data_IF_184758316877
#
_entry.id   IF_184758316877
#
_cell.length_a   1.000
_cell.length_b   1.000
_cell.length_c   1.000
_cell.angle_alpha   90.00
_cell.angle_beta   90.00
_cell.angle_gamma   90.00
#
_symmetry.space_group_name_H-M   'P 1'
#
loop_
_entity.id
_entity.type
_entity.pdbx_description
1 polymer ?
#
# COMPACT_ATOMS: atom_id res chain seq x y z
N UNK A 1 8.80 7.47 -23.52
CA UNK A 1 7.48 6.47 -23.08
C UNK A 1 7.35 7.11 -21.47
N UNK A 2 7.92 6.01 -20.29
CA UNK A 2 7.85 6.96 -19.26
C UNK A 2 7.44 8.05 -18.61
N UNK A 3 7.67 9.15 -19.00
CA UNK A 3 7.17 10.42 -18.70
C UNK A 3 6.21 10.90 -19.04
N UNK A 4 6.16 10.46 -20.59
CA UNK A 4 4.21 10.66 -20.91
C UNK A 4 3.12 10.39 -20.27
N UNK A 5 3.78 8.67 -19.64
CA UNK A 5 2.77 7.65 -19.25
C UNK A 5 2.30 9.12 -17.47
N UNK A 6 3.49 9.54 -16.82
CA UNK A 6 3.53 9.81 -16.02
C UNK A 6 2.80 11.48 -16.10
N UNK A 7 3.03 12.45 -16.94
CA UNK A 7 1.85 13.18 -17.55
C UNK A 7 0.50 13.05 -18.08
N UNK A 8 0.47 12.16 -18.75
CA UNK A 8 -0.81 11.54 -19.08
C UNK A 8 -1.79 11.25 -17.57
N UNK A 9 -0.75 10.79 -16.93
CA UNK A 9 -1.42 10.58 -15.37
C UNK A 9 -2.03 11.55 -14.79
N UNK A 10 -1.29 12.36 -14.55
CA UNK A 10 -1.35 14.05 -13.69
C UNK A 10 -2.47 14.33 -14.83
N UNK A 11 -2.69 14.51 -15.92
CA UNK A 11 -3.73 15.48 -17.05
C UNK A 11 -4.88 14.28 -16.62
N UNK A 12 -5.20 13.03 -16.60
CA UNK A 12 -6.19 12.34 -16.42
C UNK A 12 -6.98 12.77 -14.96
N UNK A 13 -6.14 12.99 -13.81
CA UNK A 13 -6.51 12.61 -12.75
C UNK A 13 -7.19 13.66 -11.95
N UNK A 14 -5.94 15.30 -12.35
CA UNK A 14 -6.06 16.56 -11.98
C UNK A 14 -7.50 17.12 -12.53
N UNK A 15 -8.33 16.54 -13.48
CA UNK A 15 -9.93 17.00 -13.30
C UNK A 15 -10.70 16.65 -12.35
N UNK A 16 -10.71 15.31 -11.68
CA UNK A 16 -11.27 14.43 -10.73
C UNK A 16 -10.96 15.00 -9.12
N UNK A 17 -9.46 15.40 -9.03
CA UNK A 17 -8.75 15.96 -7.84
C UNK A 17 -10.11 17.18 -7.34
N UNK A 18 -10.57 17.85 -8.42
CA UNK A 18 -11.16 19.22 -7.90
C UNK A 18 -12.47 18.55 -7.37
N UNK A 19 -12.97 17.53 -7.49
CA UNK A 19 -14.23 17.17 -7.19
C UNK A 19 -14.77 16.84 -5.63
N UNK A 20 -15.51 16.74 -5.33
CA UNK A 20 -15.61 15.47 -3.99
C UNK A 20 -15.33 14.20 -4.12
N UNK A 21 -15.45 13.54 -3.18
CA UNK A 21 -14.75 11.69 -2.91
C UNK A 21 -16.02 10.88 -4.00
N UNK A 22 -17.36 11.27 -3.65
CA UNK A 22 -18.17 10.78 -3.95
C UNK A 22 -18.33 10.75 -5.79
N UNK A 23 -18.13 11.42 -6.15
CA UNK A 23 -17.78 12.12 -8.25
C UNK A 23 -16.63 10.89 -8.20
N UNK A 24 -16.23 10.52 -7.56
CA UNK A 24 -15.11 9.38 -7.92
C UNK A 24 -15.43 8.25 -7.94
N UNK A 25 -16.55 8.02 -6.98
CA UNK A 25 -16.73 6.48 -6.80
C UNK A 25 -16.76 5.51 -7.48
N UNK A 26 -18.12 5.78 -8.76
CA UNK A 26 -17.91 5.44 -10.19
C UNK A 26 -16.82 4.61 -10.96
N UNK A 27 -15.88 5.54 -11.31
CA UNK A 27 -15.05 5.47 -11.38
C UNK A 27 -13.89 4.68 -10.82
N UNK A 28 -13.39 4.59 -9.37
CA UNK A 28 -13.32 3.30 -8.21
C UNK A 28 -13.84 2.10 -8.10
N UNK A 29 -15.11 2.17 -8.68
CA UNK A 29 -15.78 0.47 -8.62
C UNK A 29 -15.30 0.01 -9.75
N UNK A 30 -15.22 0.41 -10.80
CA UNK A 30 -14.50 0.10 -12.11
C UNK A 30 -13.52 -0.38 -12.28
N UNK A 31 -12.30 0.30 -11.14
CA UNK A 31 -11.28 0.26 -11.80
C UNK A 31 -10.52 -0.72 -10.58
N UNK A 32 -11.48 -0.65 -9.17
CA UNK A 32 -11.38 -2.10 -7.87
C UNK A 32 -11.63 -3.39 -8.65
N UNK A 33 -12.99 -3.22 -9.27
CA UNK A 33 -13.49 -4.83 -9.84
C UNK A 33 -12.58 -5.21 -10.64
N UNK A 34 -11.43 -4.34 -11.52
CA UNK A 34 -10.58 -5.16 -12.83
C UNK A 34 -9.42 -5.23 -12.36
N UNK A 35 -9.46 -4.66 -10.79
CA UNK A 35 -7.75 -4.56 -10.22
C UNK A 35 -8.39 -6.23 -9.18
N UNK A 36 -9.58 -6.74 -8.82
CA UNK A 36 -9.70 -8.05 -8.37
C UNK A 36 -9.62 -9.03 -9.41
N UNK A 37 -10.21 -8.46 -10.71
CA UNK A 37 -10.29 -9.79 -11.51
C UNK A 37 -8.30 -9.88 -11.62
N UNK A 38 -7.59 -9.27 -11.95
CA UNK A 38 -6.27 -9.54 -11.96
C UNK A 38 -5.64 -10.14 -11.19
N UNK A 39 -5.74 -9.47 -9.56
CA UNK A 39 -5.38 -10.53 -8.16
C UNK A 39 -5.57 -11.96 -8.82
N UNK A 40 -7.15 -11.89 -8.92
CA UNK A 40 -7.82 -13.63 -9.09
C UNK A 40 -7.37 -14.44 -10.19
N UNK A 41 -7.09 -13.44 -11.42
CA UNK A 41 -6.40 -14.05 -12.08
C UNK A 41 -4.62 -14.69 -12.27
N UNK A 42 -4.15 -13.43 -11.65
CA UNK A 42 -2.05 -13.91 -10.76
C UNK A 42 -2.60 -15.15 -10.02
N UNK A 43 -3.43 -15.17 -9.19
CA UNK A 43 -3.84 -16.75 -8.18
C UNK A 43 -4.16 -17.73 -9.09
N UNK A 44 -4.45 -17.67 -9.67
CA UNK A 44 -5.54 -19.24 -11.00
C UNK A 44 -3.84 -19.23 -11.55
N UNK A 45 -3.54 -18.50 -12.48
CA UNK A 45 -2.25 -19.01 -13.31
C UNK A 45 -0.76 -19.18 -12.36
N UNK A 46 -0.86 -18.55 -10.87
CA UNK A 46 0.27 -19.11 -10.15
C UNK A 46 -0.09 -20.56 -9.75
N UNK A 47 -1.15 -20.85 -9.52
CA UNK A 47 -1.93 -22.31 -8.91
C UNK A 47 -1.94 -22.88 -10.10
N UNK A 48 -2.03 -23.09 -10.88
CA UNK A 48 -2.22 -23.81 -12.60
C UNK A 48 -0.38 -24.07 -12.53
N UNK A 49 0.41 -23.37 -12.72
CA UNK A 49 1.57 -23.60 -13.27
C UNK A 49 2.09 -23.89 -12.10
N UNK A 50 1.68 -23.54 -10.56
CA UNK A 50 2.46 -24.64 -9.64
C UNK A 50 2.11 -26.15 -9.47
N UNK A 51 0.89 -26.90 -10.19
CA UNK A 51 0.12 -27.46 -10.20
C UNK A 51 0.89 -28.59 -11.01
N UNK A 52 1.33 -27.93 -12.07
CA UNK A 52 1.94 -28.48 -13.09
C UNK A 52 3.82 -28.70 -12.97
N UNK A 53 4.24 -27.78 -12.51
CA UNK A 53 5.70 -28.54 -11.32
C UNK A 53 5.45 -29.18 -10.60
N UNK A 54 4.48 -29.56 -9.64
CA UNK A 54 4.46 -30.40 -8.95
C UNK A 54 4.26 -32.31 -9.61
N UNK A 55 3.69 -32.32 -10.88
CA UNK A 55 3.30 -33.43 -11.66
C UNK A 55 4.66 -33.67 -12.09
N UNK A 56 5.68 -32.69 -12.95
CA UNK A 56 6.81 -32.92 -13.21
C UNK A 56 8.09 -32.53 -13.02
N UNK A 57 8.16 -32.13 -11.74
CA UNK A 57 9.18 -32.23 -10.89
C UNK A 57 9.30 -32.89 -9.90
N UNK A 58 7.81 -32.98 -9.43
CA UNK A 58 7.63 -33.89 -8.05
C UNK A 58 7.55 -33.12 -6.87
N UNK A 59 6.54 -33.03 -5.82
CA UNK A 59 6.96 -32.50 -4.39
C UNK A 59 8.02 -31.88 -3.62
N UNK A 60 8.92 -32.99 -3.54
CA UNK A 60 10.20 -32.47 -3.16
C UNK A 60 10.81 -31.53 -3.72
N UNK A 61 11.58 -31.90 -5.01
CA UNK A 61 12.00 -31.04 -5.68
C UNK A 61 11.50 -29.48 -5.68
N UNK A 62 10.37 -29.36 -6.31
CA UNK A 62 9.60 -28.05 -6.24
C UNK A 62 9.68 -27.27 -4.82
N UNK A 63 9.29 -28.19 -3.95
CA UNK A 63 9.58 -27.47 -2.31
C UNK A 63 11.10 -27.25 -1.80
N UNK A 64 11.91 -27.98 -2.33
CA UNK A 64 13.42 -27.57 -2.18
C UNK A 64 13.40 -26.00 -2.83
N UNK A 65 13.15 -25.80 -3.70
CA UNK A 65 13.61 -24.67 -4.73
C UNK A 65 12.67 -22.85 -3.86
N UNK A 66 11.80 -23.62 -2.82
CA UNK A 66 11.18 -22.10 -2.03
C UNK A 66 11.97 -22.04 -0.62
N UNK A 67 12.60 -20.69 -0.19
CA UNK A 67 13.50 -20.33 0.86
C UNK A 67 12.25 -20.09 1.58
N UNK A 68 12.39 -20.58 2.87
CA UNK A 68 11.49 -20.52 3.84
C UNK A 68 12.05 -19.51 4.41
N UNK A 69 13.23 -19.11 4.51
CA UNK A 69 13.79 -18.13 5.78
C UNK A 69 14.88 -17.33 4.78
N UNK A 70 14.94 -16.19 4.55
CA UNK A 70 15.63 -15.07 3.95
C UNK A 70 16.55 -13.84 5.11
N UNK A 71 16.88 -13.95 5.95
CA UNK A 71 17.73 -12.73 7.18
C UNK A 71 17.60 -11.65 5.89
N UNK A 72 17.97 -11.59 5.20
CA UNK A 72 18.79 -10.31 4.27
C UNK A 72 17.71 -9.74 3.57
N UNK A 73 16.39 -10.72 3.40
CA UNK A 73 14.98 -10.21 3.07
C UNK A 73 14.26 -8.86 4.18
N UNK A 74 14.37 -9.93 5.46
CA UNK A 74 13.00 -9.87 6.78
C UNK A 74 12.93 -8.29 6.41
N UNK A 75 14.12 -7.65 6.59
CA UNK A 75 13.35 -5.76 6.21
C UNK A 75 13.06 -5.23 4.89
N UNK A 76 13.31 -6.25 4.13
CA UNK A 76 12.61 -5.59 2.54
C UNK A 76 11.11 -6.04 3.26
N UNK A 77 10.75 -7.15 3.60
CA UNK A 77 8.99 -7.85 4.11
C UNK A 77 9.06 -6.72 5.25
N UNK A 78 9.11 -6.36 5.98
CA UNK A 78 8.71 -5.50 7.11
C UNK A 78 8.41 -4.21 6.49
N UNK A 79 9.63 -3.39 5.99
CA UNK A 79 9.13 -2.01 5.07
C UNK A 79 7.95 -1.82 4.25
N UNK A 80 7.89 -2.59 3.24
CA UNK A 80 6.97 -3.25 2.43
C UNK A 80 5.88 -3.79 3.12
N UNK A 81 5.77 -3.99 4.14
CA UNK A 81 4.61 -4.83 4.87
C UNK A 81 3.55 -3.60 5.60
N UNK A 82 4.82 -2.48 6.53
CA UNK A 82 4.35 -1.13 6.56
C UNK A 82 3.98 -0.24 6.12
N UNK A 83 4.51 -0.19 4.51
CA UNK A 83 4.05 0.54 3.73
C UNK A 83 2.20 0.24 3.01
N UNK A 84 2.24 -1.57 2.86
CA UNK A 84 1.11 -2.04 2.59
C UNK A 84 -0.19 -1.87 3.16
N UNK A 85 0.31 -1.37 4.31
CA UNK A 85 -1.07 -1.03 5.53
C UNK A 85 -1.00 0.04 6.10
N UNK A 86 -0.24 1.51 5.02
CA UNK A 86 -0.58 2.26 5.47
C UNK A 86 -1.08 3.55 5.31
N UNK A 87 -2.25 3.10 5.83
CA UNK A 87 -3.62 3.52 5.41
C UNK A 87 -4.41 4.56 6.30
N UNK A 88 -3.16 5.00 7.81
CA UNK A 88 -3.72 5.79 8.60
C UNK A 88 -3.71 7.12 8.75
N UNK A 89 -3.34 7.93 7.41
CA UNK A 89 -3.38 9.06 6.75
C UNK A 89 -4.50 9.59 6.50
N UNK A 90 -5.37 8.89 6.08
CA UNK A 90 -6.51 9.10 5.69
C UNK A 90 -8.16 8.08 6.05
N UNK A 91 -7.04 7.46 7.43
CA UNK A 91 -8.14 6.59 7.79
C UNK A 91 -9.63 7.54 8.61
N UNK A 92 -9.39 8.09 9.38
CA UNK A 92 -10.32 9.15 10.27
C UNK A 92 -11.42 9.93 9.16
N UNK A 93 -11.10 10.43 8.27
CA UNK A 93 -12.18 10.84 7.07
C UNK A 93 -12.46 9.90 6.60
N UNK A 94 -12.66 8.78 6.94
CA UNK A 94 -13.15 7.59 5.52
C UNK A 94 -14.25 6.70 7.12
N UNK A 95 -13.71 7.41 8.01
CA UNK A 95 -14.14 6.07 9.57
C UNK A 95 -15.28 7.10 9.96
N UNK A 96 -15.32 8.79 10.05
CA UNK A 96 -15.93 9.37 10.47
C UNK A 96 -17.42 9.46 9.59
N UNK A 97 -17.69 9.49 8.85
CA UNK A 97 -19.52 9.03 8.14
C UNK A 97 -19.65 7.63 8.50
N UNK A 98 -19.12 6.80 9.58
CA UNK A 98 -19.38 5.63 9.59
C UNK A 98 -20.34 5.38 10.81
N UNK A 99 -21.80 5.12 10.53
CA UNK A 99 -22.67 4.50 11.57
C UNK A 99 -23.46 3.21 11.45
N UNK A 100 -23.25 2.51 12.40
CA UNK A 100 -22.59 3.33 13.87
C UNK A 100 -21.42 2.93 14.36
N UNK A 101 -20.87 3.75 14.84
CA UNK A 101 -19.12 3.83 15.08
C UNK A 101 -18.69 2.85 16.01
N UNK A 102 -19.96 2.36 16.67
CA UNK A 102 -19.01 1.20 17.63
C UNK A 102 -18.50 -0.17 16.48
N UNK A 103 -19.09 -0.35 15.41
CA UNK A 103 -18.65 -1.48 13.84
C UNK A 103 -17.41 -0.78 13.22
N UNK A 104 -17.17 -0.10 13.57
CA UNK A 104 -15.34 0.04 12.95
C UNK A 104 -14.38 -0.24 12.80
N UNK A 105 -14.19 -0.56 14.34
CA UNK A 105 -13.00 -2.18 14.47
C UNK A 105 -13.60 -2.80 14.02
N UNK A 106 -14.52 -3.57 13.96
CA UNK A 106 -14.79 -5.04 12.86
C UNK A 106 -14.43 -4.49 11.93
N UNK A 107 -14.69 -3.64 10.93
CA UNK A 107 -14.69 -3.63 9.80
C UNK A 107 -13.85 -3.02 9.20
N UNK A 108 -12.53 -2.58 10.29
CA UNK A 108 -11.26 -2.37 9.66
C UNK A 108 -10.56 -3.72 10.08
N UNK A 109 -10.55 -4.46 11.21
CA UNK A 109 -10.31 -5.54 11.09
C UNK A 109 -10.63 -6.63 10.29
N UNK A 110 -11.95 -6.30 9.51
CA UNK A 110 -12.32 -7.48 8.49
C UNK A 110 -11.57 -7.44 7.39
N UNK A 111 -11.28 -5.75 6.79
CA UNK A 111 -10.53 -5.00 5.72
C UNK A 111 -8.98 -5.73 5.54
N UNK A 112 -8.86 -5.16 6.79
CA UNK A 112 -6.74 -5.56 7.27
C UNK A 112 -7.04 -7.24 6.72
N UNK A 113 -7.92 -7.80 7.43
CA UNK A 113 -7.54 -9.29 7.40
C UNK A 113 -7.76 -10.31 6.29
N UNK A 114 -8.60 -9.31 5.34
CA UNK A 114 -8.92 -10.16 3.87
C UNK A 114 -7.90 -9.95 3.54
N UNK A 115 -7.05 -8.59 3.43
CA UNK A 115 -6.29 -7.64 2.42
C UNK A 115 -4.66 -8.96 2.75
N UNK A 116 -4.90 -9.36 4.28
CA UNK A 116 -3.38 -10.04 4.76
C UNK A 116 -3.54 -11.43 4.05
N UNK A 117 -4.67 -12.17 3.74
CA UNK A 117 -5.03 -13.44 3.49
C UNK A 117 -4.53 -13.13 2.25
N UNK A 118 -4.99 -12.29 1.58
CA UNK A 118 -5.00 -12.03 0.19
C UNK A 118 -3.61 -12.23 -0.58
N UNK A 119 -2.98 -11.56 0.16
CA UNK A 119 -1.13 -11.09 0.08
C UNK A 119 -0.68 -12.13 0.44
N UNK A 120 -0.98 -13.18 1.43
CA UNK A 120 -0.23 -14.37 2.15
C UNK A 120 -0.61 -15.67 0.61
N UNK A 121 -1.56 -15.55 -0.18
CA UNK A 121 -2.33 -16.88 -1.27
C UNK A 121 -1.31 -16.07 -2.35
N UNK A 122 -1.34 -14.71 -2.71
CA UNK A 122 -0.23 -14.11 -3.70
C UNK A 122 1.19 -14.78 -3.81
N UNK A 123 1.52 -14.32 -2.40
CA UNK A 123 3.14 -14.57 -2.43
C UNK A 123 3.47 -16.06 -1.96
N UNK A 124 2.56 -16.70 -1.36
CA UNK A 124 2.57 -18.62 -1.48
C UNK A 124 2.71 -18.60 -2.72
N UNK A 125 1.77 -18.81 -3.71
CA UNK A 125 1.83 -19.37 -5.17
C UNK A 125 2.74 -18.81 -5.82
N UNK A 126 3.31 -17.49 -5.76
CA UNK A 126 4.55 -17.23 -6.71
C UNK A 126 5.62 -17.40 -6.68
N UNK A 127 5.45 -17.70 -4.59
CA UNK A 127 7.13 -18.45 -4.27
C UNK A 127 7.23 -19.89 -5.13
N UNK A 128 5.87 -20.41 -5.13
CA UNK A 128 5.38 -21.92 -5.35
C UNK A 128 5.87 -22.26 -7.26
N UNK A 129 5.22 -21.17 -7.89
CA UNK A 129 5.10 -21.20 -9.03
C UNK A 129 6.40 -20.77 -10.42
N UNK A 130 7.13 -19.85 -9.65
CA UNK A 130 8.54 -19.58 -10.34
C UNK A 130 9.64 -19.56 -9.04
N UNK A 131 9.94 -20.23 -8.00
CA UNK A 131 11.23 -21.03 -7.55
C UNK A 131 11.69 -21.39 -8.59
N UNK A 132 13.15 -21.21 -8.55
CA UNK A 132 14.36 -21.87 -9.05
C UNK A 132 14.46 -21.14 -10.37
N UNK A 133 13.55 -20.57 -10.99
CA UNK A 133 14.00 -19.87 -12.63
C UNK A 133 14.91 -19.23 -13.01
N UNK A 134 15.02 -18.86 -14.02
CA UNK A 134 15.91 -17.92 -14.04
C UNK A 134 15.93 -16.42 -13.89
N UNK A 135 17.15 -15.69 -13.62
CA UNK A 135 16.57 -14.45 -13.08
C UNK A 135 15.79 -13.31 -14.45
N UNK A 136 16.09 -13.18 -15.53
CA UNK A 136 15.39 -12.27 -16.20
C UNK A 136 14.01 -13.36 -17.33
N UNK A 137 12.64 -12.52 -17.47
CA UNK A 137 11.41 -12.96 -17.81
C UNK A 137 11.91 -12.50 -19.71
N UNK A 138 11.67 -12.96 -20.02
CA UNK A 138 11.20 -12.97 -21.81
C UNK A 138 9.91 -11.90 -21.88
N UNK A 139 10.42 -11.34 -22.95
CA UNK A 139 9.79 -10.03 -23.14
C UNK A 139 8.43 -10.16 -24.46
N UNK A 140 8.42 -11.44 -24.81
CA UNK A 140 7.30 -11.58 -25.44
C UNK A 140 6.57 -12.48 -24.77
N UNK A 141 5.34 -12.59 -25.53
CA UNK A 141 4.58 -13.62 -25.22
C UNK A 141 5.18 -14.91 -25.98
N UNK A 142 4.75 -16.48 -24.98
CA UNK A 142 5.29 -17.49 -25.29
C UNK A 142 6.43 -17.79 -25.26
N UNK A 143 7.36 -17.38 -24.42
CA UNK A 143 8.56 -16.96 -23.84
C UNK A 143 8.94 -18.12 -22.83
N UNK A 144 10.37 -18.03 -21.82
CA UNK A 144 10.43 -18.78 -20.81
C UNK A 144 10.06 -17.55 -19.82
N UNK A 145 9.86 -18.04 -18.66
CA UNK A 145 9.65 -17.53 -16.98
C UNK A 145 10.48 -17.30 -16.40
N UNK A 146 10.45 -16.31 -15.43
CA UNK A 146 11.80 -15.93 -14.64
C UNK A 146 11.17 -16.02 -13.15
N UNK A 147 12.29 -15.87 -11.97
CA UNK A 147 12.13 -15.83 -11.04
C UNK A 147 10.96 -14.51 -10.26
N UNK A 148 10.70 -14.77 -9.19
CA UNK A 148 9.68 -13.90 -8.67
C UNK A 148 10.23 -12.32 -8.73
N UNK A 149 9.92 -11.45 -9.54
CA UNK A 149 10.26 -10.25 -9.66
C UNK A 149 9.99 -9.23 -8.73
N UNK A 150 10.68 -8.23 -8.63
CA UNK A 150 10.70 -7.09 -7.89
C UNK A 150 9.26 -6.20 -7.25
N UNK A 151 8.27 -6.39 -8.91
CA UNK A 151 7.30 -6.05 -9.90
C UNK A 151 6.75 -7.38 -10.36
N UNK A 152 5.28 -8.37 -9.40
CA UNK A 152 5.34 -9.70 -9.44
C UNK A 152 3.78 -9.45 -11.13
N UNK A 153 4.05 -8.30 -11.58
CA UNK A 153 2.94 -8.10 -12.53
C UNK A 153 4.22 -8.82 -13.60
N UNK A 154 5.25 -8.67 -13.81
CA UNK A 154 6.31 -8.53 -14.72
C UNK A 154 6.44 -10.18 -14.98
N UNK A 155 6.52 -10.98 -13.99
CA UNK A 155 6.42 -12.46 -13.99
C UNK A 155 5.16 -13.34 -15.17
N UNK A 156 4.14 -12.48 -15.78
CA UNK A 156 3.28 -12.73 -16.39
C UNK A 156 3.41 -12.32 -17.58
N UNK A 157 4.65 -11.75 -18.15
CA UNK A 157 4.71 -10.68 -19.40
C UNK A 157 4.90 -12.31 -20.53
N UNK A 158 5.53 -13.19 -19.80
CA UNK A 158 5.94 -14.43 -21.08
C UNK A 158 4.48 -15.02 -21.42
N UNK A 159 3.56 -15.02 -20.54
CA UNK A 159 1.78 -15.44 -20.98
C UNK A 159 1.38 -15.51 -21.94
N UNK A 160 1.18 -16.38 -23.11
CA UNK A 160 0.94 -16.49 -24.69
C UNK A 160 -0.46 -16.44 -24.35
N UNK A 161 -1.48 -16.55 -23.03
CA UNK A 161 -2.83 -16.73 -23.37
C UNK A 161 -3.94 -15.58 -23.85
N UNK A 162 -4.35 -16.16 -25.19
CA UNK A 162 -5.28 -14.87 -25.98
C UNK A 162 -4.36 -14.31 -26.51
N UNK A 163 -2.98 -14.87 -27.34
CA UNK A 163 -2.37 -13.88 -27.98
C UNK A 163 -1.62 -12.87 -26.85
N UNK A 164 -1.76 -12.99 -25.51
CA UNK A 164 -0.91 -12.10 -24.94
C UNK A 164 -1.23 -10.89 -24.52
N UNK A 165 -2.70 -10.90 -24.68
CA UNK A 165 -3.49 -10.03 -24.19
C UNK A 165 -4.14 -10.13 -22.94
N UNK A 166 -3.88 -11.28 -22.38
CA UNK A 166 -4.06 -11.46 -21.03
C UNK A 166 -2.29 -10.80 -20.13
N UNK A 167 -1.69 -11.17 -20.38
CA UNK A 167 0.14 -10.99 -20.53
C UNK A 167 -0.39 -9.15 -19.91
N UNK A 168 -0.97 -8.34 -21.07
CA UNK A 168 -0.95 -7.13 -20.96
C UNK A 168 -1.87 -6.26 -19.76
N UNK A 169 -2.85 -7.17 -19.59
CA UNK A 169 -3.56 -6.98 -18.55
C UNK A 169 -3.23 -7.17 -17.18
N UNK A 170 -2.76 -8.13 -16.97
CA UNK A 170 -2.17 -8.21 -15.81
C UNK A 170 -0.98 -7.57 -15.64
N UNK A 171 0.23 -7.55 -16.72
CA UNK A 171 0.91 -6.29 -16.45
C UNK A 171 0.79 -4.94 -16.35
N UNK A 172 -0.78 -4.25 -16.48
CA UNK A 172 -0.98 -3.18 -16.33
C UNK A 172 -1.91 -2.59 -14.85
N UNK A 173 -2.05 -4.30 -14.20
CA UNK A 173 -2.61 -4.38 -12.89
C UNK A 173 -2.05 -2.43 -12.05
N UNK A 174 -0.88 -2.54 -11.95
CA UNK A 174 -0.53 -1.32 -10.79
C UNK A 174 -0.76 0.49 -12.10
N UNK A 175 -0.79 0.27 -12.72
CA UNK A 175 -1.35 1.70 -13.62
C UNK A 175 -2.88 1.80 -13.30
N UNK A 176 -3.83 0.60 -12.76
CA UNK A 176 -4.96 0.77 -12.19
C UNK A 176 -4.65 1.57 -10.97
N UNK A 177 -3.88 1.31 -9.91
CA UNK A 177 -3.66 2.53 -9.14
C UNK A 177 -4.45 4.07 -9.06
N UNK A 178 -3.98 4.21 -10.63
CA UNK A 178 -4.11 5.83 -11.05
C UNK A 178 -5.66 6.43 -10.28
N UNK A 179 -6.25 5.00 -10.09
CA UNK A 179 -8.24 5.88 -9.16
C UNK A 179 -7.69 6.06 -7.50
N UNK A 180 -6.43 5.88 -7.26
CA UNK A 180 -6.22 6.09 -5.51
C UNK A 180 -6.24 7.89 -5.98
N UNK A 181 -4.90 7.88 -6.42
CA UNK A 181 -4.49 9.71 -6.54
C UNK A 181 -5.67 10.88 -6.44
N UNK A 182 -7.15 10.65 -6.60
CA UNK A 182 -7.98 11.65 -6.43
C UNK A 182 -8.47 11.54 -5.23
N UNK A 183 -8.87 10.32 -4.60
CA UNK A 183 -9.12 9.94 -3.44
C UNK A 183 -8.02 10.66 -2.15
N UNK A 184 -6.68 10.54 -2.41
CA UNK A 184 -5.15 11.14 -1.85
C UNK A 184 -5.33 12.45 -1.97
N UNK A 185 -5.29 13.06 -2.54
CA UNK A 185 -5.16 14.18 -3.52
C UNK A 185 -6.89 15.32 -2.41
N UNK A 186 -7.66 14.57 -2.81
CA UNK A 186 -8.79 15.37 -2.61
C UNK A 186 -8.65 14.99 -0.51
N UNK A 187 -8.60 14.40 -0.18
CA UNK A 187 -8.47 14.15 1.15
C UNK A 187 -7.47 15.10 1.88
N UNK A 188 -5.80 14.87 1.50
CA UNK A 188 -4.72 15.48 1.51
C UNK A 188 -5.28 17.14 1.43
N UNK A 189 -5.64 17.75 0.69
CA UNK A 189 -6.00 18.96 0.38
C UNK A 189 -7.38 19.52 1.55
N UNK A 190 -8.04 18.36 1.73
CA UNK A 190 -9.21 19.08 3.10
C UNK A 190 -8.60 18.97 4.55
N UNK A 191 -7.49 18.23 4.63
CA UNK A 191 -6.64 17.76 5.85
C UNK A 191 -6.34 19.11 6.09
N UNK A 192 -4.94 19.83 4.32
CA UNK A 192 -4.06 20.56 4.71
C UNK A 192 -5.14 21.95 5.30
N UNK A 193 -5.84 21.76 4.38
CA UNK A 193 -7.19 23.18 4.43
C UNK A 193 -7.64 23.59 6.22
N UNK A 194 -7.68 22.56 6.56
CA UNK A 194 -8.31 22.38 7.66
C UNK A 194 -7.07 22.74 8.92
N UNK A 195 -6.01 22.47 8.37
CA UNK A 195 -5.00 22.48 9.41
C UNK A 195 -4.45 24.15 9.26
N UNK A 196 -4.57 24.30 8.12
CA UNK A 196 -4.09 25.89 7.76
C UNK A 196 -5.20 26.80 7.94
N UNK A 197 -6.88 26.68 8.83
CA UNK A 197 -7.76 27.34 9.05
C UNK A 197 -7.89 27.78 7.47
N UNK A 198 -7.71 27.52 6.10
CA UNK A 198 -8.37 27.50 5.14
C UNK A 198 -9.84 27.25 4.95
N UNK A 199 -10.43 28.15 4.64
CA UNK A 199 -12.00 27.73 4.08
C UNK A 199 -12.02 27.44 2.56
N UNK A 200 -12.45 26.32 2.28
CA UNK A 200 -12.52 25.63 1.13
C UNK A 200 -13.59 26.00 0.62
N UNK A 201 -14.41 26.21 -0.76
CA UNK A 201 -15.71 26.33 -1.28
C UNK A 201 -16.30 24.49 -1.35
N UNK A 202 -17.46 25.03 -1.14
CA UNK A 202 -17.90 23.52 -1.23
C UNK A 202 -18.30 22.65 -2.45
N UNK A 203 -18.75 21.46 -2.49
CA UNK A 203 -18.56 21.01 -3.46
C UNK A 203 -19.59 21.54 -4.87
N UNK A 204 -20.65 22.72 -4.51
CA UNK A 204 -21.24 23.46 -5.23
C UNK A 204 -19.98 24.49 -6.54
N UNK A 205 -18.95 24.63 -5.76
CA UNK A 205 -18.18 25.79 -6.77
C UNK A 205 -16.83 25.14 -6.41
N UNK A 206 -16.46 24.21 -6.96
CA UNK A 206 -14.97 23.31 -7.11
C UNK A 206 -14.01 24.19 -7.67
N UNK A 207 -14.04 24.78 -8.35
CA UNK A 207 -13.01 26.09 -9.42
C UNK A 207 -12.87 27.30 -8.46
N UNK A 208 -13.36 27.50 -7.51
CA UNK A 208 -12.30 28.90 -6.79
C UNK A 208 -10.91 28.44 -6.92
N UNK A 209 -10.70 30.02 -6.69
CA UNK A 209 -8.96 30.07 -6.70
C UNK A 209 -7.97 29.30 -5.63
N UNK A 210 -8.55 29.55 -4.17
CA UNK A 210 -8.03 28.70 -3.46
C UNK A 210 -8.41 27.20 -3.46
N UNK A 211 -9.83 26.55 -3.23
CA UNK A 211 -9.62 24.95 -3.98
C UNK A 211 -8.57 24.78 -5.23
N UNK A 212 -8.27 25.30 -6.44
CA UNK A 212 -7.53 25.11 -7.33
C UNK A 212 -6.31 25.38 -7.01
N UNK A 213 -5.41 26.24 -6.41
CA UNK A 213 -4.46 26.33 -5.61
C UNK A 213 -4.10 25.08 -4.54
N UNK A 214 -4.86 25.21 -3.42
CA UNK A 214 -4.54 23.72 -2.72
C UNK A 214 -4.69 22.68 -3.17
N UNK A 215 -5.51 22.32 -4.38
CA UNK A 215 -5.42 20.99 -4.74
C UNK A 215 -3.85 20.56 -5.46
N UNK A 216 -3.45 22.01 -6.30
CA UNK A 216 -1.80 21.72 -6.95
C UNK A 216 -0.90 21.99 -6.21
N UNK A 217 -0.86 22.52 -4.79
CA UNK A 217 0.08 22.20 -3.63
C UNK A 217 -0.07 20.66 -3.27
N UNK A 218 -0.82 19.95 -3.65
CA UNK A 218 -0.86 18.56 -2.95
C UNK A 218 -0.81 17.65 -4.26
N UNK A 219 -0.92 17.80 -5.21
CA UNK A 219 -0.84 16.85 -6.60
C UNK A 219 0.87 17.81 -7.61
N UNK A 220 1.03 18.48 -7.37
CA UNK A 220 2.32 18.93 -8.02
C UNK A 220 3.60 18.06 -7.34
N UNK A 221 3.76 18.42 -6.29
CA UNK A 221 4.93 17.69 -5.32
C UNK A 221 5.34 16.23 -5.74
N UNK A 222 4.20 15.06 -5.74
CA UNK A 222 4.43 13.58 -5.74
C UNK A 222 4.80 13.45 -7.40
N UNK A 223 3.82 14.44 -8.16
CA UNK A 223 4.46 14.27 -9.68
C UNK A 223 5.54 14.60 -10.30
N UNK A 224 5.91 15.71 -9.36
CA UNK A 224 7.47 16.03 -9.59
C UNK A 224 8.18 15.03 -9.18
N UNK A 225 8.32 14.54 -7.90
CA UNK A 225 8.95 13.15 -7.86
C UNK A 225 8.86 11.99 -8.61
N UNK A 226 8.07 11.70 -9.24
CA UNK A 226 7.89 10.69 -9.98
C UNK A 226 8.40 11.17 -11.29
N UNK A 227 8.34 12.29 -11.53
CA UNK A 227 9.80 12.17 -12.94
C UNK A 227 11.02 12.29 -12.36
N UNK A 228 11.09 12.73 -11.42
CA UNK A 228 12.79 12.36 -10.73
C UNK A 228 13.54 11.38 -10.87
N UNK A 229 12.24 10.68 -9.87
CA UNK A 229 12.55 9.26 -9.38
C UNK A 229 12.46 7.91 -10.05
N UNK A 230 13.06 7.25 -10.83
CA UNK A 230 13.05 6.16 -11.47
C UNK A 230 12.68 4.83 -10.65
N UNK A 231 13.32 4.85 -9.29
CA UNK A 231 13.42 3.89 -8.62
C UNK A 231 11.90 4.00 -7.63
N UNK A 232 11.02 2.91 -7.80
CA UNK A 232 10.00 3.00 -6.73
C UNK A 232 10.39 2.36 -5.70
N UNK A 233 11.03 1.94 -5.43
CA UNK A 233 11.60 0.70 -4.13
C UNK A 233 11.86 1.62 -3.50
N UNK A 234 12.55 2.59 -3.60
CA UNK A 234 13.61 3.80 -3.02
C UNK A 234 12.81 4.68 -2.03
N UNK A 235 11.30 5.15 -3.22
CA UNK A 235 10.41 6.02 -2.31
C UNK A 235 9.74 4.76 -1.35
N UNK A 236 9.16 3.89 -1.92
CA UNK A 236 8.48 3.35 -0.94
C UNK A 236 9.49 2.94 0.59
N UNK A 237 10.65 2.51 0.20
CA UNK A 237 11.78 2.47 1.71
C UNK A 237 11.38 3.82 2.43
N UNK A 238 11.45 4.97 1.66
CA UNK A 238 11.33 6.16 2.38
C UNK A 238 10.41 6.63 3.12
N UNK A 239 9.61 6.51 2.35
CA UNK A 239 8.01 6.91 2.61
C UNK A 239 7.34 5.94 3.60
N UNK A 240 7.57 4.89 3.68
CA UNK A 240 6.65 3.14 3.72
C UNK A 240 7.44 3.62 5.71
N UNK A 241 9.10 3.53 5.29
CA UNK A 241 9.68 3.15 6.31
C UNK A 241 9.68 4.27 7.59
N UNK A 242 9.89 5.68 7.50
CA UNK A 242 10.08 7.03 7.99
C UNK A 242 8.10 6.89 8.22
N UNK A 243 7.69 7.60 7.40
CA UNK A 243 7.06 8.46 7.33
C UNK A 243 5.50 7.39 7.62
N UNK A 244 5.72 6.50 7.18
CA UNK A 244 4.41 4.96 7.55
C UNK A 244 4.66 4.57 8.97
N UNK A 245 5.74 4.21 9.29
CA UNK A 245 5.95 4.18 10.58
C UNK A 245 5.45 5.09 11.53
N UNK A 246 6.19 6.11 11.78
CA UNK A 246 5.26 7.08 12.58
C UNK A 246 3.95 7.89 12.05
N UNK A 247 3.41 7.45 10.76
CA UNK A 247 1.49 7.51 11.08
C UNK A 247 1.00 6.34 11.64
N UNK A 248 1.73 5.45 11.35
CA UNK A 248 1.02 3.95 11.92
C UNK A 248 0.83 3.97 13.70
N UNK A 249 2.25 4.28 13.91
CA UNK A 249 2.19 4.17 15.05
C UNK A 249 2.87 5.16 16.12
N UNK A 250 3.83 6.08 16.20
CA UNK A 250 3.83 7.05 16.98
C UNK A 250 3.09 8.26 17.27
N UNK A 251 2.19 8.83 16.18
CA UNK A 251 1.08 9.56 15.80
C UNK A 251 -0.16 8.95 16.59
N UNK A 252 -0.12 7.98 16.34
CA UNK A 252 -1.54 7.19 17.44
C UNK A 252 -1.08 7.37 18.47
N UNK A 253 -0.22 6.58 18.92
CA UNK A 253 0.30 6.44 20.49
C UNK A 253 0.22 8.02 21.17
N UNK A 254 0.82 9.08 20.71
CA UNK A 254 1.21 10.05 21.29
C UNK A 254 -0.24 10.79 21.65
N UNK A 255 -1.28 10.66 20.67
CA UNK A 255 -2.46 11.09 20.99
C UNK A 255 -3.37 10.83 21.79
N UNK A 256 -3.03 9.07 22.10
CA UNK A 256 -3.68 8.26 23.48
C UNK A 256 -3.05 8.69 24.53
N UNK A 257 -1.84 8.72 25.05
CA UNK A 257 -1.34 9.08 25.85
C UNK A 257 -1.74 10.67 25.91
N UNK A 258 -1.48 11.45 25.28
CA UNK A 258 -2.21 13.02 25.60
C UNK A 258 -3.88 13.09 25.77
N UNK A 259 -4.37 12.34 24.98
CA UNK A 259 -5.76 12.74 25.48
C UNK A 259 -6.10 11.77 26.74
N UNK A 260 -5.92 10.74 27.59
CA UNK A 260 -5.83 9.53 28.84
C UNK A 260 -5.42 10.96 29.64
N UNK A 261 -4.36 11.43 29.27
CA UNK A 261 -3.41 12.66 30.47
C UNK A 261 -4.68 14.01 30.21
N UNK A 262 -4.80 14.12 29.25
CA UNK A 262 -5.83 15.77 29.48
C UNK A 262 -7.34 15.00 30.01
N UNK A 263 -8.06 14.09 29.89
CA UNK A 263 -9.11 13.54 30.33
C UNK A 263 -8.89 12.72 31.54
N UNK A 264 -7.68 13.04 32.15
CA UNK A 264 -7.50 12.28 33.74
C UNK A 264 -8.32 10.83 33.96
N UNK A 265 -8.04 10.35 32.56
CA UNK A 265 -8.88 9.09 32.37
C UNK A 265 -7.99 7.76 33.10
N UNK A 266 -7.10 7.94 33.68
CA UNK A 266 -6.78 6.96 34.75
C UNK A 266 -6.71 7.32 35.80
N UNK A 267 -7.23 8.27 35.95
CA UNK A 267 -7.50 8.51 37.86
C UNK A 267 -8.87 8.90 38.25
N UNK A 268 -9.10 8.79 39.32
CA UNK A 268 -10.54 8.75 40.09
C UNK A 268 -11.64 7.92 39.31
N UNK A 269 -12.88 8.39 39.50
CA UNK A 269 -14.03 8.01 39.13
C UNK A 269 -13.88 7.56 37.86
N UNK A 270 -13.71 8.13 36.65
CA UNK A 270 -13.23 7.46 35.18
C UNK A 270 -12.45 6.31 34.87
N UNK A 271 -11.95 5.86 36.12
CA UNK A 271 -11.19 4.54 35.90
C UNK A 271 -12.11 3.39 36.13
N UNK A 272 -13.28 3.60 36.81
CA UNK A 272 -14.35 2.08 36.97
C UNK A 272 -15.04 1.80 35.28
N UNK A 273 -15.01 3.00 34.89
CA UNK A 273 -16.01 3.29 33.39
C UNK A 273 -15.67 1.67 32.48
N UNK A 274 -16.26 0.98 32.33
CA UNK A 274 -15.94 0.02 31.32
C UNK A 274 -16.12 0.60 30.06
N UNK A 275 -14.48 0.18 29.52
CA UNK A 275 -14.41 1.04 27.72
C UNK A 275 -14.21 -0.30 27.18
N UNK A 276 -15.57 -0.65 26.20
CA UNK A 276 -15.80 -1.76 25.41
C UNK A 276 -14.63 -1.72 24.16
N UNK A 277 -14.31 -0.44 24.06
CA UNK A 277 -12.62 0.00 22.80
C UNK A 277 -11.79 -0.16 23.42
N UNK A 278 -11.15 -0.58 24.91
CA UNK A 278 -10.04 -0.06 25.30
C UNK A 278 -9.16 -1.23 24.03
N UNK A 279 -8.36 -0.04 24.00
CA UNK A 279 -6.81 -1.23 23.06
C UNK A 279 -6.86 -1.90 24.54
N UNK A 280 -5.83 -3.19 24.03
CA UNK A 280 -5.08 -4.11 24.95
C UNK A 280 -3.22 -3.74 25.28
N UNK A 281 -3.36 -2.60 24.67
CA UNK A 281 -2.00 -1.69 24.44
C UNK A 281 -2.21 -0.64 25.44
N UNK A 282 -3.62 -0.34 26.04
CA UNK A 282 -4.16 1.02 26.30
C UNK A 282 -3.26 1.32 28.13
N UNK A 283 -2.44 0.43 28.30
CA UNK A 283 -1.29 0.65 29.76
C UNK A 283 0.25 0.85 29.38
N UNK A 284 0.56 1.87 30.65
CA UNK A 284 1.87 1.75 30.58
C UNK A 284 2.92 1.35 30.04
N UNK A 285 2.63 -0.46 29.97
CA UNK A 285 3.81 -1.52 29.66
C UNK A 285 3.56 -1.31 27.94
N UNK A 286 2.03 -1.42 27.66
CA UNK A 286 1.92 -1.26 26.26
C UNK A 286 2.55 0.35 25.69
N UNK A 287 2.43 1.50 26.12
CA UNK A 287 3.15 2.07 25.36
C UNK A 287 4.42 2.04 25.58
N UNK A 288 5.14 1.96 26.55
CA UNK A 288 6.41 1.69 26.43
C UNK A 288 7.21 -0.06 25.65
N UNK A 289 6.20 -1.00 24.68
CA UNK A 289 6.59 -1.94 24.37
C UNK A 289 6.02 -1.54 22.58
N UNK A 290 4.92 -0.56 22.32
CA UNK A 290 5.17 0.14 21.35
C UNK A 290 5.75 1.19 20.70
N UNK A 291 7.01 2.11 21.77
CA UNK A 291 8.00 2.57 21.48
C UNK A 291 9.13 2.23 21.46
N UNK A 292 9.09 1.02 22.11
CA UNK A 292 10.70 0.23 21.54
C UNK A 292 10.47 -0.56 20.13
N UNK A 293 9.25 -0.90 20.12
CA UNK A 293 9.10 -1.87 18.55
C UNK A 293 9.06 -0.45 17.74
N UNK A 294 8.79 0.60 17.65
CA UNK A 294 8.87 2.15 16.79
C UNK A 294 10.67 2.40 16.68
N UNK A 295 11.33 2.55 17.85
CA UNK A 295 13.11 2.44 18.00
C UNK A 295 13.47 1.50 17.02
N UNK A 296 12.96 0.48 17.55
CA UNK A 296 14.28 -0.85 16.63
C UNK A 296 13.53 -0.90 15.22
N UNK A 297 12.49 -0.75 14.99
CA UNK A 297 12.08 -0.71 13.39
C UNK A 297 12.69 0.46 12.59
N UNK A 298 12.81 2.22 13.19
CA UNK A 298 13.14 3.04 12.65
C UNK A 298 15.09 2.70 12.82
N UNK A 299 15.51 2.22 13.63
CA UNK A 299 17.22 1.70 13.48
C UNK A 299 17.59 0.96 12.66
N UNK A 300 16.32 -0.22 12.58
CA UNK A 300 16.61 -1.35 11.03
C UNK A 300 16.31 -0.68 9.79
N UNK A 301 15.16 -0.17 9.66
CA UNK A 301 14.87 1.17 8.40
C UNK A 301 15.91 1.92 7.75
N UNK A 302 16.70 2.75 8.98
CA UNK A 302 18.05 3.25 9.08
C UNK A 302 18.74 2.52 8.78
N UNK A 303 19.33 1.47 9.18
CA UNK A 303 20.37 0.62 8.71
C UNK A 303 20.28 -0.08 7.22
N UNK A 304 19.15 -0.39 7.44
CA UNK A 304 19.21 -0.84 5.65
C UNK A 304 19.17 0.20 4.71
N UNK A 305 18.72 1.54 5.10
CA UNK A 305 18.80 2.31 3.69
C UNK A 305 20.13 3.10 3.81
N UNK A 306 21.33 3.05 4.69
CA UNK A 306 22.21 3.82 4.88
C UNK A 306 23.39 2.85 4.99
N UNK A 307 23.52 1.90 5.79
CA UNK A 307 24.77 1.29 6.32
C UNK A 307 24.63 0.12 5.33
N UNK A 308 23.28 -0.45 4.76
CA UNK A 308 23.69 -1.98 4.02
C UNK A 308 22.85 -1.39 2.66
N UNK A 309 22.81 -0.85 1.75
CA UNK A 309 22.56 -0.31 0.65
C UNK A 309 22.86 -1.39 -0.10
N UNK A 310 21.85 -2.67 -0.13
CA UNK A 310 22.08 -3.70 -1.47
C UNK A 310 21.68 -2.71 -2.64
N UNK A 311 22.43 -2.68 -3.41
CA UNK A 311 22.14 -1.81 -4.51
C UNK A 311 20.74 -2.67 -5.45
N UNK A 312 20.00 -2.28 -5.92
CA UNK A 312 18.98 -2.73 -6.62
C UNK A 312 19.57 -2.88 -7.93
N UNK A 313 19.79 -4.40 -8.16
CA UNK A 313 20.64 -4.37 -9.27
C UNK A 313 20.01 -3.79 -10.66
N UNK A 314 21.48 -2.94 -11.10
CA UNK A 314 21.10 -2.12 -12.24
C UNK A 314 19.91 -3.34 -13.42
N UNK A 315 18.79 -2.79 -13.83
CA UNK A 315 17.68 -2.90 -14.79
C UNK A 315 17.81 -2.02 -15.53
N UNK A 316 17.67 -2.11 -16.89
CA UNK A 316 17.90 -1.09 -17.67
C UNK A 316 16.29 0.11 -17.99
#
# INVERSE_FOLDING_TARGET
MYKYCVCGTFLITLPMCFGDLQKTKNFTYVIMTARFIAVVLMVTISSMRSYHRFQEEGAAQVLSTVKLWETDQFMAVFGNGVFLFAIHHYLPSMISPLEPQRKAPQVIATAFGISYVLILIVSATAMVAWGGEALECSQHPGGHFCQVQPLYNLNFVPLGWFGGSMAIFIASYPSMAIVNIPIAAITTRNTMAQWLGITLSGAENPYTFTNICMTLVVLVPPSVVALITKNVQVVIAYVGGYAGLTTAVLCPLVVLVKCRELLSLDEGELQVLRRPLKSAFGNKKGYTFVCLMYALALILVTKKLFIDPKAPAPHP
#
